data_IF_967135803952
#
_entry.id   IF_967135803952
#
_cell.length_a   1.000
_cell.length_b   1.000
_cell.length_c   1.000
_cell.angle_alpha   90.00
_cell.angle_beta   90.00
_cell.angle_gamma   90.00
#
_symmetry.space_group_name_H-M   'P 1'
#
loop_
_entity.id
_entity.type
_entity.pdbx_description
1 polymer ?
#
# COMPACT_ATOMS: atom_id res chain seq x y z
N UNK A 1 13.63 26.12 -3.54
CA UNK A 1 13.27 25.50 -2.58
C UNK A 1 11.55 25.07 -3.05
N UNK A 2 11.28 25.23 -3.77
CA UNK A 2 9.46 25.40 -4.26
C UNK A 2 9.00 24.29 -5.71
N UNK A 3 10.14 23.16 -5.74
CA UNK A 3 9.67 22.01 -6.59
C UNK A 3 8.91 20.97 -6.06
N UNK A 4 8.71 20.67 -4.88
CA UNK A 4 8.73 19.43 -4.36
C UNK A 4 7.07 19.51 -4.25
N UNK A 5 6.08 20.44 -4.23
CA UNK A 5 4.72 20.75 -3.56
C UNK A 5 3.67 20.07 -4.38
N UNK A 6 4.11 19.59 -6.27
CA UNK A 6 3.03 19.14 -6.69
C UNK A 6 3.53 18.18 -7.85
N UNK A 7 4.21 17.08 -7.41
CA UNK A 7 4.14 16.11 -7.97
C UNK A 7 2.95 15.95 -8.56
N UNK A 8 2.87 15.43 -10.03
CA UNK A 8 1.79 15.94 -10.82
C UNK A 8 0.81 14.73 -10.89
N UNK A 9 1.37 13.44 -10.36
CA UNK A 9 0.78 12.07 -10.02
C UNK A 9 0.25 11.75 -8.77
N UNK A 10 0.10 12.84 -7.95
CA UNK A 10 0.22 12.64 -6.12
C UNK A 10 -1.57 12.46 -5.91
N UNK A 11 -2.99 12.73 -6.97
CA UNK A 11 -3.96 12.19 -6.81
C UNK A 11 -4.16 11.13 -7.51
N UNK A 12 -3.38 10.66 -8.46
CA UNK A 12 -3.71 9.24 -9.12
C UNK A 12 -2.95 8.14 -8.18
N UNK A 13 -1.62 8.35 -7.11
CA UNK A 13 -1.44 7.80 -6.56
C UNK A 13 -2.27 7.30 -5.37
N UNK A 14 -2.83 8.36 -4.61
CA UNK A 14 -3.54 8.18 -3.63
C UNK A 14 -4.97 7.12 -4.01
N UNK A 15 -5.62 7.63 -4.96
CA UNK A 15 -6.73 6.56 -5.75
C UNK A 15 -6.22 5.54 -5.84
N UNK A 16 -4.95 4.64 -6.41
CA UNK A 16 -4.45 3.79 -6.68
C UNK A 16 -4.49 3.26 -5.14
N UNK A 17 -3.93 3.41 -4.03
CA UNK A 17 -3.45 3.21 -3.02
C UNK A 17 -5.08 2.72 -2.02
N UNK A 18 -6.12 4.32 -2.40
CA UNK A 18 -7.07 3.67 -1.55
C UNK A 18 -7.71 2.48 -2.32
N UNK A 19 -7.97 2.43 -3.40
CA UNK A 19 -8.48 1.14 -4.50
C UNK A 19 -7.85 -0.40 -3.72
N UNK A 20 -6.95 -0.08 -2.97
CA UNK A 20 -6.23 -1.35 -2.79
C UNK A 20 -7.10 -1.21 -1.38
N UNK A 21 -6.70 -0.63 -0.81
CA UNK A 21 -7.39 -0.65 0.75
C UNK A 21 -8.97 -1.36 0.86
N UNK A 22 -10.02 -0.98 -0.48
CA UNK A 22 -11.20 -1.20 -0.63
C UNK A 22 -11.35 -2.41 -1.12
N UNK A 23 -10.32 -3.20 -2.22
CA UNK A 23 -9.98 -4.59 -2.50
C UNK A 23 -10.22 -5.61 -1.20
N UNK A 24 -9.64 -5.14 0.34
CA UNK A 24 -9.56 -6.12 1.11
C UNK A 24 -10.85 -6.64 1.43
N UNK A 25 -11.47 -5.36 1.40
CA UNK A 25 -13.29 -5.81 1.93
C UNK A 25 -14.18 -6.13 1.33
N UNK A 26 -13.81 -5.78 -0.10
CA UNK A 26 -15.03 -6.48 -0.83
C UNK A 26 -15.71 -7.75 -0.61
N UNK A 27 -15.15 -8.93 -0.28
CA UNK A 27 -15.38 -9.84 -0.21
C UNK A 27 -15.80 -10.33 1.63
N UNK A 28 -15.57 -9.21 2.06
CA UNK A 28 -16.00 -9.82 3.68
C UNK A 28 -17.56 -9.64 3.48
N UNK A 29 -18.65 -10.08 4.23
CA UNK A 29 -19.59 -10.13 4.40
C UNK A 29 -20.33 -9.92 5.99
N UNK A 30 -19.00 -9.85 6.74
CA UNK A 30 -19.16 -9.03 8.57
C UNK A 30 -18.33 -8.37 8.63
N UNK A 31 -18.19 -6.79 8.47
CA UNK A 31 -17.29 -6.13 9.22
C UNK A 31 -17.07 -5.47 10.16
N UNK A 32 -16.10 -5.93 10.96
CA UNK A 32 -15.79 -4.95 12.46
C UNK A 32 -15.88 -4.00 12.55
N UNK A 33 -15.77 -3.33 13.66
CA UNK A 33 -15.89 -1.82 14.32
C UNK A 33 -14.75 -0.75 13.36
N UNK A 34 -13.58 -1.55 13.53
CA UNK A 34 -12.15 -0.48 13.47
C UNK A 34 -12.17 -0.54 11.39
N UNK A 35 -12.88 -2.17 11.21
CA UNK A 35 -13.03 -2.15 9.26
C UNK A 35 -13.79 -0.77 8.91
N UNK A 36 -15.37 -0.62 9.57
CA UNK A 36 -15.73 -0.07 9.01
C UNK A 36 -15.43 1.44 9.86
N UNK A 37 -14.93 1.65 10.74
CA UNK A 37 -13.82 2.91 10.57
C UNK A 37 -12.66 3.35 9.28
N UNK A 38 -11.98 2.20 8.81
CA UNK A 38 -10.98 2.36 8.00
C UNK A 38 -11.83 2.47 6.61
N UNK A 39 -13.14 1.87 6.31
CA UNK A 39 -14.13 2.27 5.29
C UNK A 39 -14.31 3.65 4.98
N UNK A 40 -14.58 4.18 6.21
CA UNK A 40 -15.42 5.16 6.08
C UNK A 40 -13.67 6.54 6.94
N UNK A 41 -13.21 6.16 6.38
CA UNK A 41 -12.15 7.40 5.96
C UNK A 41 -11.58 6.91 4.91
N UNK A 42 -11.39 6.25 4.19
CA UNK A 42 -11.15 5.91 2.77
C UNK A 42 -12.29 6.65 2.07
N UNK A 43 -13.63 6.56 1.97
CA UNK A 43 -14.28 7.40 1.84
C UNK A 43 -14.23 9.18 1.94
N UNK A 44 -13.79 9.10 2.90
CA UNK A 44 -13.29 10.45 3.57
C UNK A 44 -12.48 11.09 2.50
N UNK A 45 -11.35 10.29 2.42
CA UNK A 45 -10.17 10.52 1.35
C UNK A 45 -10.35 10.42 -0.18
N UNK A 46 -12.12 9.86 -0.39
CA UNK A 46 -12.35 9.97 -1.89
C UNK A 46 -12.50 11.26 -1.79
N UNK A 47 -13.53 11.54 -1.37
CA UNK A 47 -14.42 12.70 -1.07
C UNK A 47 -13.61 13.94 -1.33
N UNK A 48 -12.55 14.29 -0.41
CA UNK A 48 -11.44 15.76 -0.40
C UNK A 48 -10.39 15.05 -0.57
N UNK A 49 -9.43 14.59 -1.48
CA UNK A 49 -8.27 14.02 -1.64
C UNK A 49 -7.14 14.96 -1.50
N UNK A 50 -7.37 16.35 -1.44
CA UNK A 50 -5.69 17.30 -1.35
C UNK A 50 -5.64 17.09 0.33
N UNK A 51 -7.27 17.08 0.81
CA UNK A 51 -6.94 17.78 2.49
C UNK A 51 -6.29 16.27 3.24
N UNK A 52 -6.73 14.80 2.15
CA UNK A 52 -6.25 13.92 2.39
C UNK A 52 -4.74 13.77 2.20
N UNK A 53 -4.43 14.13 1.16
CA UNK A 53 -2.94 14.61 0.81
C UNK A 53 -1.99 15.30 1.70
N UNK A 54 -2.49 16.42 1.91
CA UNK A 54 -2.25 17.28 3.27
C UNK A 54 -1.91 16.48 4.24
N UNK A 55 -2.89 15.54 5.02
CA UNK A 55 -2.37 15.07 6.26
C UNK A 55 -1.85 13.99 6.24
N UNK A 56 -1.49 13.04 5.20
CA UNK A 56 -0.37 12.34 5.04
C UNK A 56 0.97 12.85 5.05
N UNK A 57 0.90 14.13 4.31
CA UNK A 57 2.80 14.93 3.98
C UNK A 57 2.60 15.16 5.26
N UNK A 58 1.98 15.62 6.13
CA UNK A 58 2.29 16.14 7.77
C UNK A 58 2.44 15.05 8.23
N UNK A 59 2.39 13.64 8.75
CA UNK A 59 2.46 12.57 9.10
C UNK A 59 3.76 12.32 8.50
N UNK A 60 4.13 12.40 7.32
CA UNK A 60 5.12 11.97 6.92
C UNK A 60 6.48 12.44 7.66
N UNK A 61 6.33 13.81 7.80
CA UNK A 61 7.13 15.02 8.23
C UNK A 61 7.56 14.71 9.76
N UNK A 62 6.16 14.76 10.39
CA UNK A 62 6.12 14.85 12.08
C UNK A 62 6.01 13.50 12.87
N UNK A 63 5.04 12.76 12.41
CA UNK A 63 5.18 11.11 13.26
C UNK A 63 6.70 10.72 13.09
N UNK A 64 6.69 10.03 14.55
CA UNK A 64 7.76 9.38 14.83
C UNK A 64 7.59 8.44 15.77
N UNK A 65 6.23 8.54 16.34
CA UNK A 65 5.71 7.91 17.04
C UNK A 65 4.46 7.21 17.08
N UNK A 66 4.60 5.78 16.73
CA UNK A 66 2.98 4.89 16.51
C UNK A 66 2.31 4.43 17.02
N UNK A 67 1.06 3.95 16.72
CA UNK A 67 0.31 3.02 17.93
C UNK A 67 1.08 1.69 17.89
N UNK A 68 0.61 1.09 18.49
CA UNK A 68 0.48 -0.50 18.64
C UNK A 68 0.18 -1.48 17.68
N UNK A 69 0.55 -2.40 17.29
CA UNK A 69 0.28 -2.75 16.04
C UNK A 69 -0.40 -4.84 16.78
N UNK A 70 -0.98 -4.88 16.52
CA UNK A 70 -1.69 -6.06 17.25
C UNK A 70 -1.11 -7.20 16.26
N UNK A 71 -1.23 -8.26 16.75
CA UNK A 71 -0.49 -9.47 15.98
C UNK A 71 -1.39 -10.84 15.78
N UNK A 72 -1.92 -11.20 14.93
CA UNK A 72 -2.72 -12.69 15.16
C UNK A 72 -2.13 -13.31 14.22
N UNK A 73 -2.62 -14.78 14.71
CA UNK A 73 -1.71 -15.88 13.58
C UNK A 73 -2.83 -16.95 12.80
N UNK A 74 -2.78 -16.92 11.38
CA UNK A 74 -3.58 -17.29 10.47
C UNK A 74 -3.12 -18.85 10.36
N UNK A 75 -3.95 -19.74 10.86
CA UNK A 75 -3.35 -21.53 10.51
C UNK A 75 -3.54 -21.75 9.22
N UNK A 76 -2.45 -22.12 8.89
CA UNK A 76 -2.59 -23.08 7.61
C UNK A 76 -2.32 -24.47 7.33
N UNK A 77 -2.74 -25.23 9.03
CA UNK A 77 -3.19 -26.30 9.24
C UNK A 77 -1.52 -27.27 9.53
N UNK A 78 -0.02 -26.20 8.36
CA UNK A 78 1.42 -26.65 8.53
C UNK A 78 1.97 -25.61 9.03
N UNK A 79 1.82 -24.68 9.38
CA UNK A 79 2.64 -23.29 9.42
C UNK A 79 1.42 -22.47 9.71
N UNK A 80 1.96 -21.10 10.75
CA UNK A 80 1.50 -20.62 11.30
C UNK A 80 1.94 -18.93 10.77
N UNK A 81 1.16 -18.48 9.90
CA UNK A 81 1.29 -17.18 9.69
C UNK A 81 0.99 -15.71 10.18
N UNK A 82 1.75 -14.79 10.26
CA UNK A 82 1.32 -13.57 11.46
C UNK A 82 0.78 -12.84 10.65
N UNK A 83 -0.56 -12.27 11.15
CA UNK A 83 -1.40 -11.15 10.41
C UNK A 83 -1.19 -9.50 11.62
N UNK A 84 -0.47 -8.66 10.88
CA UNK A 84 -0.68 -7.60 11.78
C UNK A 84 -1.87 -6.68 11.30
N UNK A 85 -2.15 -6.05 12.45
CA UNK A 85 -3.52 -5.26 12.28
C UNK A 85 -2.29 -3.56 12.78
N UNK A 86 -2.67 -2.91 11.60
CA UNK A 86 -2.18 -1.24 11.87
C UNK A 86 -3.71 -0.69 11.99
N UNK A 87 -3.30 0.35 12.65
CA UNK A 87 -4.00 1.55 12.49
C UNK A 87 -4.53 2.33 11.24
N UNK A 88 -6.14 2.14 10.94
CA UNK A 88 -6.26 2.72 10.00
C UNK A 88 -6.06 4.05 9.44
N UNK A 89 -5.30 4.94 10.08
CA UNK A 89 -4.88 6.12 9.23
C UNK A 89 -3.44 5.96 8.91
N UNK A 90 -3.07 5.68 9.75
CA UNK A 90 -1.29 4.95 9.56
C UNK A 90 -1.53 4.58 8.48
N UNK A 91 -2.43 3.34 8.44
CA UNK A 91 -2.57 2.12 6.87
C UNK A 91 -2.68 3.18 5.80
N UNK A 92 -3.38 4.46 5.51
CA UNK A 92 -3.40 5.27 4.70
C UNK A 92 -2.15 5.79 4.58
N UNK A 93 -1.84 6.41 5.40
CA UNK A 93 -0.17 6.87 4.89
C UNK A 93 0.38 6.01 4.27
N UNK A 94 0.47 4.54 4.71
CA UNK A 94 1.40 3.81 4.64
C UNK A 94 1.31 3.46 3.10
N UNK A 95 0.02 2.65 2.58
CA UNK A 95 -0.21 2.54 1.40
C UNK A 95 0.01 3.41 0.64
N UNK A 96 -0.72 5.01 0.86
CA UNK A 96 0.35 5.74 -0.27
C UNK A 96 1.80 6.12 -0.57
N UNK A 97 2.75 6.24 1.00
CA UNK A 97 3.99 5.55 0.97
C UNK A 97 4.60 4.54 -0.60
N UNK A 98 3.92 3.50 0.15
CA UNK A 98 3.88 2.15 -0.39
C UNK A 98 4.37 2.72 -2.80
N UNK A 99 2.88 2.98 -2.92
CA UNK A 99 2.35 3.02 -3.81
C UNK A 99 3.62 4.72 -4.67
N UNK A 100 3.85 5.42 -3.65
CA UNK A 100 4.85 6.70 -4.10
C UNK A 100 6.45 5.89 -4.18
N UNK A 101 6.72 4.96 -3.34
CA UNK A 101 8.15 4.69 -3.57
C UNK A 101 8.43 3.70 -4.55
N UNK A 102 7.30 2.58 -4.93
CA UNK A 102 7.28 2.29 -6.16
C UNK A 102 7.30 2.77 -7.90
N UNK A 103 6.50 4.15 -7.56
CA UNK A 103 6.40 4.52 -8.85
C UNK A 103 7.83 5.43 -9.10
N UNK A 104 8.41 6.17 -8.02
CA UNK A 104 9.38 6.77 -8.23
C UNK A 104 10.76 5.50 -8.52
N UNK A 105 10.85 4.56 -7.84
CA UNK A 105 11.76 3.59 -8.06
C UNK A 105 11.97 2.55 -9.63
N UNK A 106 10.59 2.96 -9.88
CA UNK A 106 10.85 1.97 -11.65
C UNK A 106 11.19 3.22 -12.32
N UNK A 107 10.28 4.29 -12.07
CA UNK A 107 10.85 5.57 -13.40
C UNK A 107 12.50 6.08 -12.67
N UNK A 108 13.33 5.69 -11.60
CA UNK A 108 14.35 5.68 -11.59
C UNK A 108 15.36 4.60 -11.80
N UNK A 109 14.59 3.40 -12.65
CA UNK A 109 15.34 2.03 -12.47
C UNK A 109 16.04 1.55 -11.76
N UNK A 110 15.69 1.25 -10.21
CA UNK A 110 16.56 1.05 -9.21
C UNK A 110 16.62 0.10 -8.42
N UNK A 111 15.62 -0.83 -9.12
CA UNK A 111 15.98 -2.51 -9.08
C UNK A 111 16.42 -2.84 -10.54
N UNK A 112 17.25 -3.62 -10.45
CA UNK A 112 17.83 -4.29 -11.66
C UNK A 112 16.69 -5.63 -11.82
N UNK A 113 17.37 -6.27 -13.37
CA UNK A 113 16.24 -7.14 -13.72
C UNK A 113 15.88 -8.39 -13.32
N UNK A 114 17.26 -8.75 -11.86
CA UNK A 114 17.17 -9.94 -11.15
C UNK A 114 16.59 -10.03 -10.00
N UNK A 115 15.92 -8.83 -9.68
CA UNK A 115 15.03 -8.85 -8.36
C UNK A 115 13.68 -9.01 -8.82
N UNK A 116 13.18 -10.38 -8.08
CA UNK A 116 12.15 -10.60 -8.55
C UNK A 116 10.49 -10.96 -7.31
N UNK A 117 9.69 -10.98 -7.10
CA UNK A 117 8.66 -10.73 -8.50
C UNK A 117 9.09 -9.38 -9.13
N UNK A 118 8.46 -9.01 -10.36
CA UNK A 118 8.77 -8.01 -11.36
C UNK A 118 6.94 -7.98 -12.11
N UNK A 119 6.77 -6.76 -12.63
CA UNK A 119 5.07 -6.23 -12.84
C UNK A 119 5.06 -6.70 -14.18
N UNK A 120 6.24 -6.81 -15.09
CA UNK A 120 6.71 -7.56 -16.53
C UNK A 120 5.97 -9.03 -16.77
N UNK A 121 5.96 -9.49 -15.70
CA UNK A 121 5.79 -11.01 -15.53
C UNK A 121 5.11 -11.91 -14.88
N UNK A 122 4.34 -12.47 -14.94
CA UNK A 122 3.60 -14.01 -13.88
C UNK A 122 4.74 -15.28 -13.29
N UNK A 123 4.26 -15.48 -12.03
CA UNK A 123 5.74 -16.22 -11.38
C UNK A 123 5.75 -18.22 -12.82
N UNK A 124 4.86 -17.67 -13.29
CA UNK A 124 4.95 -19.14 -14.66
C UNK A 124 6.23 -18.92 -15.34
N UNK A 125 5.41 -17.70 -16.04
CA UNK A 125 6.22 -17.38 -16.99
C UNK A 125 8.05 -16.98 -16.78
N UNK A 126 8.15 -16.24 -15.59
CA UNK A 126 9.34 -16.56 -15.13
C UNK A 126 9.76 -17.82 -15.13
N UNK A 127 9.74 -18.57 -14.54
CA UNK A 127 10.09 -20.07 -14.52
C UNK A 127 10.70 -20.38 -16.12
N UNK A 128 9.37 -20.25 -16.93
CA UNK A 128 9.78 -20.39 -18.57
C UNK A 128 10.95 -19.96 -18.77
N UNK A 129 10.97 -18.47 -18.47
CA UNK A 129 12.15 -18.00 -19.42
C UNK A 129 13.75 -18.24 -18.53
N UNK A 130 13.29 -18.76 -17.26
CA UNK A 130 14.71 -19.55 -16.60
C UNK A 130 14.83 -20.65 -17.33
N UNK A 131 14.30 -21.57 -17.78
CA UNK A 131 14.25 -22.86 -17.99
C UNK A 131 14.62 -22.60 -19.66
N UNK A 132 14.54 -21.50 -20.48
CA UNK A 132 15.21 -21.13 -21.76
C UNK A 132 16.54 -20.78 -21.67
N UNK A 133 17.30 -19.91 -20.14
CA UNK A 133 18.35 -19.66 -20.55
C UNK A 133 19.21 -20.99 -20.86
N UNK A 134 20.56 -20.67 -21.93
CA UNK A 134 21.27 -21.73 -21.97
C UNK A 134 22.23 -22.26 -20.31
#
# INVERSE_FOLDING_TARGET
MSSIIAPQHDTKLLILALERLKEQYVAAVRLNQQQREELGLVEQAYDNPHEALQRIKRHLLTNRHFKEVAIEFMDMYSHLIPVYEIEPLEKITDCYLDQYLWFEADKRHLFPNWVKPADSEPPPLLVYKWCQRP
#
